data_IF_515456403565
#
_entry.id   IF_515456403565
#
_cell.length_a   1.000
_cell.length_b   1.000
_cell.length_c   1.000
_cell.angle_alpha   90.00
_cell.angle_beta   90.00
_cell.angle_gamma   90.00
#
_symmetry.space_group_name_H-M   'P 1'
#
loop_
_entity.id
_entity.type
_entity.pdbx_description
1 polymer ?
#
# COMPACT_ATOMS: atom_id res chain seq x y z
N UNK A 1 64.10 11.27 44.01
CA UNK A 1 63.65 10.11 43.09
C UNK A 1 62.20 9.91 42.69
N UNK A 2 61.72 10.26 42.27
CA UNK A 2 59.78 10.59 42.66
C UNK A 2 59.39 9.62 41.32
N UNK A 3 58.48 8.62 41.30
CA UNK A 3 58.14 7.29 40.51
C UNK A 3 57.22 8.00 40.63
N UNK A 4 56.22 8.25 38.84
CA UNK A 4 55.47 8.65 38.61
C UNK A 4 54.87 7.01 38.36
N UNK A 5 53.84 6.61 39.03
CA UNK A 5 52.70 5.62 39.21
C UNK A 5 51.60 6.31 37.58
N UNK A 6 51.86 5.87 36.26
CA UNK A 6 50.79 5.88 35.45
C UNK A 6 49.74 5.16 35.15
N UNK A 7 48.70 5.15 35.55
CA UNK A 7 46.99 4.45 35.78
C UNK A 7 46.55 4.53 34.38
N UNK A 8 47.08 3.63 34.11
CA UNK A 8 46.19 3.22 32.36
C UNK A 8 44.40 2.59 32.88
N UNK A 9 43.78 3.48 32.57
CA UNK A 9 41.94 3.62 32.73
C UNK A 9 41.70 2.64 30.98
N UNK A 10 41.92 1.07 30.82
CA UNK A 10 40.96 0.56 29.97
C UNK A 10 39.54 1.06 30.05
N UNK A 11 39.17 2.01 29.43
CA UNK A 11 37.79 2.60 28.95
C UNK A 11 37.49 1.17 27.82
N UNK A 12 36.16 -0.46 28.45
CA UNK A 12 35.99 -1.06 27.65
C UNK A 12 34.30 -0.71 26.83
N UNK A 13 34.39 0.15 25.98
CA UNK A 13 33.24 0.13 25.23
C UNK A 13 32.42 -0.99 24.73
N UNK A 14 31.69 -1.45 25.73
CA UNK A 14 30.16 -1.85 25.27
C UNK A 14 29.33 -1.71 23.97
N UNK A 15 30.00 -2.39 22.87
CA UNK A 15 29.21 -1.72 22.18
C UNK A 15 27.64 -2.60 22.26
N UNK A 16 26.86 -2.48 22.82
CA UNK A 16 25.43 -3.08 22.84
C UNK A 16 25.09 -2.92 21.50
N UNK A 17 25.56 -3.46 20.51
CA UNK A 17 24.61 -3.92 19.30
C UNK A 17 23.17 -4.87 19.61
N UNK A 18 22.37 -3.68 20.26
CA UNK A 18 21.22 -4.13 19.80
C UNK A 18 20.73 -4.59 18.60
N UNK A 19 21.01 -5.60 18.66
CA UNK A 19 20.09 -6.78 17.15
C UNK A 19 18.14 -6.06 17.27
N UNK A 20 18.54 -4.88 16.33
CA UNK A 20 16.98 -4.68 16.13
C UNK A 20 15.99 -5.82 15.20
N UNK A 21 15.17 -6.39 16.63
CA UNK A 21 14.60 -7.66 15.58
C UNK A 21 13.97 -6.94 13.80
N UNK A 22 14.36 -7.31 12.72
CA UNK A 22 14.06 -7.61 11.92
C UNK A 22 13.03 -6.96 11.80
N UNK A 23 11.82 -6.09 11.16
CA UNK A 23 10.70 -6.34 10.87
C UNK A 23 10.38 -7.33 10.50
N UNK A 24 9.26 -8.16 10.62
CA UNK A 24 9.24 -9.29 9.66
C UNK A 24 8.17 -8.85 8.98
N UNK A 25 8.30 -9.08 7.68
CA UNK A 25 6.85 -9.33 6.95
C UNK A 25 5.68 -9.77 6.75
N UNK A 26 4.67 -9.30 7.34
CA UNK A 26 3.41 -9.74 7.89
C UNK A 26 2.44 -9.88 6.74
N UNK A 27 1.72 -10.91 6.81
CA UNK A 27 0.39 -11.17 5.97
C UNK A 27 -0.91 -10.56 6.74
N UNK A 28 -1.62 -9.70 5.61
CA UNK A 28 -2.23 -8.89 6.21
C UNK A 28 -3.96 -9.33 4.95
N UNK A 29 -4.82 -8.60 5.34
CA UNK A 29 -5.91 -8.95 4.35
C UNK A 29 -6.75 -7.26 4.30
N UNK A 30 -7.40 -7.51 2.67
CA UNK A 30 -8.00 -5.82 3.38
C UNK A 30 -9.73 -5.66 4.14
N UNK A 31 -10.15 -5.46 5.19
CA UNK A 31 -11.25 -5.28 5.41
C UNK A 31 -12.14 -4.24 5.20
N UNK A 32 -13.05 -4.73 4.18
CA UNK A 32 -14.30 -4.18 3.58
C UNK A 32 -15.42 -3.71 4.55
N UNK A 33 -15.63 -4.44 5.42
CA UNK A 33 -16.43 -4.00 6.28
C UNK A 33 -16.61 -4.87 7.55
N UNK A 34 -16.12 -3.87 8.64
CA UNK A 34 -15.37 -4.30 10.13
C UNK A 34 -16.70 -5.27 10.96
N UNK A 35 -17.95 -4.31 10.72
CA UNK A 35 -19.32 -4.88 11.32
C UNK A 35 -18.79 -4.43 13.09
N UNK A 36 -18.62 -5.44 14.31
CA UNK A 36 -18.16 -5.35 14.90
C UNK A 36 -16.54 -5.41 15.21
N UNK A 37 -15.62 -4.20 15.72
CA UNK A 37 -14.17 -4.32 15.09
C UNK A 37 -13.37 -5.06 16.24
N UNK A 38 -14.11 -5.78 17.67
CA UNK A 38 -13.23 -6.04 18.48
C UNK A 38 -13.48 -8.15 18.02
N UNK A 39 -14.39 -8.11 17.77
CA UNK A 39 -14.71 -9.42 17.33
C UNK A 39 -14.07 -9.39 15.94
N UNK A 40 -14.16 -8.96 14.74
CA UNK A 40 -13.02 -8.31 13.57
C UNK A 40 -11.77 -8.66 13.60
N UNK A 41 -10.82 -7.86 14.20
CA UNK A 41 -9.69 -8.21 14.90
C UNK A 41 -8.94 -9.82 15.40
N UNK A 42 -9.78 -10.17 16.70
CA UNK A 42 -10.14 -11.27 16.99
C UNK A 42 -10.10 -12.31 15.87
N UNK A 43 -11.02 -12.37 15.30
CA UNK A 43 -11.23 -13.13 13.31
C UNK A 43 -9.61 -13.24 12.94
N UNK A 44 -9.57 -12.08 12.39
CA UNK A 44 -8.10 -12.20 11.98
C UNK A 44 -7.13 -12.54 12.52
N UNK A 45 -6.72 -12.35 13.90
CA UNK A 45 -5.45 -13.10 14.78
C UNK A 45 -5.97 -14.82 14.79
N UNK A 46 -7.33 -15.28 14.86
CA UNK A 46 -7.51 -16.34 15.08
C UNK A 46 -6.80 -17.44 13.71
N UNK A 47 -7.68 -16.60 12.65
CA UNK A 47 -6.67 -17.12 11.50
C UNK A 47 -5.29 -16.76 10.60
N UNK A 48 -4.53 -16.44 11.99
CA UNK A 48 -3.35 -16.15 11.59
C UNK A 48 -2.45 -14.93 10.47
N UNK A 49 -3.56 -13.97 10.60
CA UNK A 49 -3.15 -12.72 9.90
C UNK A 49 -1.99 -11.80 10.87
N UNK A 50 -1.13 -10.95 10.52
CA UNK A 50 -0.34 -9.97 11.21
C UNK A 50 -0.49 -8.70 11.32
N UNK A 51 -2.10 -8.44 10.04
CA UNK A 51 -1.92 -6.94 9.79
C UNK A 51 -3.44 -6.66 9.12
N UNK A 52 -3.94 -6.11 8.71
CA UNK A 52 -4.87 -5.50 8.06
C UNK A 52 -5.28 -4.08 7.70
N UNK A 53 -5.76 -3.88 6.16
CA UNK A 53 -5.80 -2.83 5.52
C UNK A 53 -7.41 -2.15 5.86
N UNK A 54 -7.93 -1.11 6.51
CA UNK A 54 -8.91 -0.87 6.41
C UNK A 54 -9.86 -0.09 4.88
N UNK A 55 -10.95 -0.72 4.35
CA UNK A 55 -11.30 -0.04 3.49
C UNK A 55 -12.34 1.43 3.66
N UNK A 56 -11.95 2.24 3.51
CA UNK A 56 -12.79 3.49 3.82
C UNK A 56 -14.57 3.32 3.49
N UNK A 57 -14.76 4.04 4.68
CA UNK A 57 -16.30 3.87 4.57
C UNK A 57 -16.73 4.83 4.96
N UNK A 58 -17.83 5.73 4.17
CA UNK A 58 -18.41 7.06 4.48
C UNK A 58 -19.16 7.09 5.56
N UNK A 59 -19.24 8.10 6.93
CA UNK A 59 -20.02 8.27 7.80
C UNK A 59 -19.20 7.30 8.82
N UNK A 60 -18.51 6.27 8.39
CA UNK A 60 -17.73 5.27 9.94
C UNK A 60 -16.49 5.98 10.70
N UNK A 61 -15.84 6.82 9.31
CA UNK A 61 -14.63 7.34 10.23
C UNK A 61 -14.39 8.39 11.06
N UNK A 62 -15.20 8.13 12.11
CA UNK A 62 -15.01 9.15 13.78
C UNK A 62 -14.21 8.69 14.55
N UNK A 63 -13.83 9.65 15.43
CA UNK A 63 -12.93 9.93 16.62
C UNK A 63 -13.41 8.43 17.29
N UNK A 64 -14.45 8.13 17.59
CA UNK A 64 -15.28 7.06 18.12
C UNK A 64 -14.54 5.82 17.85
N UNK A 65 -15.00 5.88 16.25
CA UNK A 65 -14.21 4.47 15.53
C UNK A 65 -13.05 4.43 15.51
N UNK A 66 -12.05 5.77 15.27
CA UNK A 66 -11.07 5.13 15.41
C UNK A 66 -10.16 5.16 17.02
N UNK A 67 -11.05 5.12 18.10
CA UNK A 67 -10.60 4.54 19.24
C UNK A 67 -10.63 3.10 19.34
N UNK A 68 -12.12 2.78 19.16
CA UNK A 68 -11.73 0.88 18.81
C UNK A 68 -11.43 0.60 17.62
N UNK A 69 -10.95 1.05 16.83
CA UNK A 69 -10.07 0.32 16.03
C UNK A 69 -8.50 0.24 16.57
N UNK A 70 -7.77 1.54 17.28
CA UNK A 70 -7.00 1.34 17.96
C UNK A 70 -6.92 0.15 19.41
N UNK A 71 -7.83 0.34 19.73
CA UNK A 71 -7.98 -0.33 20.85
C UNK A 71 -7.60 -1.68 20.95
N UNK A 72 -8.43 -2.49 19.76
CA UNK A 72 -8.86 -3.68 18.84
C UNK A 72 -7.33 -4.39 18.59
N UNK A 73 -6.98 -3.07 17.31
CA UNK A 73 -5.45 -3.42 17.03
C UNK A 73 -4.65 -4.10 18.23
N UNK A 74 -4.44 -3.05 19.26
CA UNK A 74 -3.31 -3.35 20.10
C UNK A 74 -3.92 -4.73 21.01
N UNK A 75 -5.08 -5.18 21.28
CA UNK A 75 -6.13 -6.43 22.05
C UNK A 75 -5.19 -7.57 21.11
N UNK A 76 -5.46 -7.39 20.04
CA UNK A 76 -5.47 -8.30 19.30
C UNK A 76 -4.27 -8.81 18.36
N UNK A 77 -3.37 -8.28 18.62
CA UNK A 77 -1.79 -8.07 17.85
C UNK A 77 -2.06 -7.81 16.02
N UNK A 78 -3.13 -7.35 15.89
CA UNK A 78 -3.35 -7.13 14.64
C UNK A 78 -2.32 -5.74 14.07
N UNK A 79 -1.97 -5.02 12.91
CA UNK A 79 -1.68 -4.31 12.74
C UNK A 79 -2.25 -3.50 11.51
N UNK A 80 -2.93 -2.37 11.74
CA UNK A 80 -3.59 -1.57 10.92
C UNK A 80 -2.51 -1.14 10.29
N UNK A 81 -2.09 -1.49 8.38
CA UNK A 81 -1.44 -0.46 7.68
C UNK A 81 -1.64 0.17 6.89
N UNK A 82 -2.92 0.35 6.73
CA UNK A 82 -3.15 1.83 5.56
C UNK A 82 -4.78 1.80 5.73
N UNK A 83 -5.26 2.58 5.78
CA UNK A 83 -6.41 2.75 4.87
C UNK A 83 -7.14 3.14 3.25
N UNK A 84 -7.82 2.13 2.96
CA UNK A 84 -7.58 2.02 1.08
C UNK A 84 -9.05 2.62 0.81
N UNK A 85 -8.92 3.29 0.12
CA UNK A 85 -10.08 4.36 -0.30
C UNK A 85 -9.78 4.76 -2.15
N UNK A 86 -10.82 4.91 -3.28
CA UNK A 86 -11.24 6.04 -4.26
C UNK A 86 -12.27 6.41 -4.47
N UNK A 87 -11.96 7.80 -3.61
CA UNK A 87 -13.45 8.62 -4.10
C UNK A 87 -13.70 8.85 -5.24
N UNK A 88 -15.38 9.23 -5.42
CA UNK A 88 -15.94 9.68 -6.76
C UNK A 88 -17.13 9.19 -6.80
N UNK A 89 -18.19 9.22 -7.20
CA UNK A 89 -19.58 8.95 -7.65
C UNK A 89 -19.75 7.72 -8.55
N UNK A 90 -18.44 7.67 -9.27
CA UNK A 90 -18.76 6.77 -10.41
C UNK A 90 -17.27 6.40 -10.93
N UNK A 91 -16.32 5.48 -10.30
CA UNK A 91 -15.27 4.81 -11.17
C UNK A 91 -15.49 3.57 -11.50
N UNK A 92 -14.76 4.37 -13.26
CA UNK A 92 -15.18 3.07 -14.01
C UNK A 92 -13.40 2.61 -14.42
N UNK A 93 -13.66 1.35 -14.01
CA UNK A 93 -12.02 0.45 -14.20
C UNK A 93 -11.98 -0.27 -15.69
N UNK A 94 -11.87 0.68 -16.78
CA UNK A 94 -10.86 0.88 -18.15
C UNK A 94 -10.58 1.85 -18.69
N UNK A 95 -9.90 1.28 -19.86
CA UNK A 95 -9.19 2.49 -21.18
C UNK A 95 -9.83 3.39 -20.98
N UNK A 96 -11.04 3.64 -21.56
CA UNK A 96 -11.77 4.56 -22.04
C UNK A 96 -12.30 5.83 -21.07
N UNK A 97 -13.13 5.36 -20.29
CA UNK A 97 -13.78 6.28 -19.07
C UNK A 97 -13.09 6.32 -18.16
N UNK A 98 -12.11 5.44 -17.57
CA UNK A 98 -11.16 5.54 -16.38
C UNK A 98 -10.55 6.71 -16.13
N UNK A 99 -9.72 7.19 -17.42
CA UNK A 99 -8.89 8.49 -17.34
C UNK A 99 -9.95 9.67 -16.91
N UNK A 100 -11.42 10.01 -17.13
CA UNK A 100 -12.50 10.35 -16.63
C UNK A 100 -12.46 10.35 -15.54
N UNK A 101 -12.71 9.52 -14.73
CA UNK A 101 -13.80 9.16 -13.35
C UNK A 101 -12.18 8.95 -12.55
N UNK A 102 -11.48 8.25 -12.61
CA UNK A 102 -10.30 7.97 -11.44
C UNK A 102 -9.77 8.69 -11.21
N UNK A 103 -9.37 8.57 -9.50
CA UNK A 103 -8.53 9.74 -8.74
C UNK A 103 -8.43 11.45 -8.93
N UNK A 104 -7.42 12.32 -9.24
CA UNK A 104 -6.95 13.37 -8.94
C UNK A 104 -7.09 13.98 -10.25
N UNK A 105 -6.26 13.45 -10.87
CA UNK A 105 -5.78 13.91 -12.55
C UNK A 105 -7.42 14.32 -13.22
N UNK A 106 -8.35 13.87 -13.16
CA UNK A 106 -9.72 14.77 -13.84
C UNK A 106 -9.89 15.65 -13.04
N UNK A 107 -10.64 16.59 -13.04
CA UNK A 107 -10.73 17.83 -12.66
C UNK A 107 -12.28 18.06 -12.56
N UNK A 108 -12.72 16.92 -12.52
CA UNK A 108 -14.31 16.68 -12.65
C UNK A 108 -14.35 16.18 -11.58
N UNK A 109 -15.55 16.19 -10.24
CA UNK A 109 -15.76 15.94 -8.46
C UNK A 109 -13.79 15.97 -8.03
N UNK A 110 -12.96 16.82 -8.47
CA UNK A 110 -11.77 16.71 -7.48
C UNK A 110 -11.98 17.47 -6.27
N UNK A 111 -12.54 18.36 -6.15
CA UNK A 111 -12.62 19.37 -4.96
C UNK A 111 -13.11 18.04 -3.76
N UNK A 112 -14.28 17.53 -4.28
CA UNK A 112 -15.24 16.60 -3.47
C UNK A 112 -14.26 15.57 -3.14
N UNK A 113 -13.36 14.78 -3.92
CA UNK A 113 -12.85 14.38 -3.81
C UNK A 113 -11.42 14.12 -2.52
N UNK A 114 -11.35 15.41 -3.18
CA UNK A 114 -10.21 15.89 -1.53
C UNK A 114 -10.67 16.37 -0.69
N UNK A 115 -11.97 16.48 -0.29
CA UNK A 115 -12.71 16.10 0.77
C UNK A 115 -12.77 14.99 1.75
N UNK A 116 -13.09 13.66 1.16
CA UNK A 116 -12.72 12.50 1.21
C UNK A 116 -11.57 12.31 1.39
N UNK A 117 -10.50 12.17 0.56
CA UNK A 117 -9.17 12.06 1.10
C UNK A 117 -8.89 12.93 2.54
N UNK A 118 -9.19 14.29 2.74
CA UNK A 118 -8.94 14.50 4.23
C UNK A 118 -9.54 13.30 5.06
N UNK A 119 -10.55 13.49 5.09
CA UNK A 119 -11.54 12.89 5.95
C UNK A 119 -10.27 11.52 6.23
N UNK A 120 -10.00 10.77 5.14
CA UNK A 120 -9.18 9.31 4.92
C UNK A 120 -7.86 9.34 6.08
N UNK A 121 -7.14 11.04 6.05
CA UNK A 121 -6.29 11.16 6.36
C UNK A 121 -6.60 11.77 7.66
N UNK A 122 -7.26 12.30 7.76
CA UNK A 122 -7.59 12.96 9.61
C UNK A 122 -7.98 11.87 10.13
N UNK A 123 -8.78 10.76 9.84
CA UNK A 123 -9.00 9.40 10.41
C UNK A 123 -7.55 8.57 10.71
N UNK A 124 -6.94 8.54 9.52
CA UNK A 124 -5.16 7.52 10.22
C UNK A 124 -4.74 8.08 10.89
N UNK A 125 -4.85 9.77 11.10
CA UNK A 125 -3.74 10.40 12.36
C UNK A 125 -4.56 10.26 13.61
N UNK A 126 -6.07 10.11 13.69
CA UNK A 126 -6.94 10.09 15.17
C UNK A 126 -6.62 8.51 15.21
N UNK A 127 -6.37 7.36 14.20
CA UNK A 127 -6.21 6.13 14.89
C UNK A 127 -4.77 5.26 14.64
N UNK A 128 -3.63 6.05 14.39
CA UNK A 128 -2.27 6.14 14.82
C UNK A 128 -1.85 5.02 13.15
N UNK A 129 -2.67 5.18 12.53
CA UNK A 129 -2.72 4.59 11.26
C UNK A 129 -1.60 5.10 10.53
N UNK A 130 -0.33 4.31 9.45
CA UNK A 130 0.80 5.45 9.86
C UNK A 130 0.57 5.77 8.19
N UNK A 131 -0.22 5.16 6.83
CA UNK A 131 -0.33 5.55 5.79
C UNK A 131 -2.07 5.84 5.39
N UNK A 132 -2.43 6.39 4.37
CA UNK A 132 -3.45 6.14 3.31
C UNK A 132 -3.08 5.63 1.82
N UNK A 133 -4.01 4.78 1.20
CA UNK A 133 -3.28 4.65 -0.31
C UNK A 133 -4.59 4.77 -1.16
N UNK A 134 -4.43 4.72 -2.12
CA UNK A 134 -5.72 5.16 -3.73
C UNK A 134 -4.67 5.06 -4.93
N UNK A 135 -5.75 4.60 -5.84
CA UNK A 135 -5.32 4.97 -7.34
C UNK A 135 -5.89 6.43 -7.45
N UNK A 136 -4.46 7.45 -7.69
CA UNK A 136 -4.93 8.78 -8.01
C UNK A 136 -5.50 9.35 -9.20
N UNK A 137 -5.22 8.26 -10.27
CA UNK A 137 -5.70 7.95 -11.45
C UNK A 137 -4.64 8.11 -12.69
N UNK A 138 -4.81 8.23 -13.66
CA UNK A 138 -4.09 8.08 -15.13
C UNK A 138 -3.05 9.34 -15.32
N UNK A 139 -2.28 9.14 -14.72
CA UNK A 139 -0.83 10.58 -14.67
C UNK A 139 -0.73 10.44 -16.09
N UNK A 140 -0.86 11.53 -16.40
CA UNK A 140 0.03 11.54 -18.02
C UNK A 140 1.03 11.13 -18.13
N UNK A 141 2.28 11.06 -19.19
CA UNK A 141 3.44 10.63 -19.62
C UNK A 141 4.51 11.32 -19.72
N UNK A 142 3.69 12.41 -20.50
CA UNK A 142 3.96 13.49 -20.95
C UNK A 142 4.46 14.49 -19.88
N UNK A 143 5.58 14.62 -19.03
CA UNK A 143 5.79 15.95 -17.74
C UNK A 143 5.78 17.06 -17.90
N UNK A 144 5.79 17.73 -19.87
CA UNK A 144 5.46 19.00 -20.31
C UNK A 144 4.36 19.05 -20.46
N UNK A 145 3.30 18.25 -20.40
CA UNK A 145 1.89 18.86 -20.36
C UNK A 145 1.12 19.73 -18.89
N UNK A 146 0.09 20.53 -19.33
CA UNK A 146 -0.31 21.41 -18.39
C UNK A 146 -1.28 20.42 -17.24
N UNK A 147 -1.62 19.23 -17.98
CA UNK A 147 -2.35 18.36 -16.99
C UNK A 147 -1.32 17.41 -16.10
N UNK A 148 -0.23 17.04 -16.30
CA UNK A 148 1.04 16.63 -15.91
C UNK A 148 1.14 17.85 -14.45
N UNK A 149 1.58 19.21 -14.69
CA UNK A 149 2.02 20.15 -13.82
C UNK A 149 0.75 20.02 -12.78
N UNK A 150 -0.40 20.51 -13.33
CA UNK A 150 -1.48 20.32 -12.28
C UNK A 150 -1.74 19.52 -11.57
N UNK A 151 -1.55 18.32 -11.80
CA UNK A 151 -1.69 17.26 -10.82
C UNK A 151 -0.86 17.20 -10.07
N UNK A 152 0.16 17.81 -10.47
CA UNK A 152 1.30 16.78 -9.41
C UNK A 152 1.53 18.14 -8.23
N UNK A 153 0.28 19.62 -9.01
CA UNK A 153 0.63 20.85 -7.71
C UNK A 153 -0.65 19.86 -6.57
N UNK A 154 -1.54 19.59 -7.19
CA UNK A 154 -2.52 19.22 -6.61
C UNK A 154 -2.28 17.77 -5.51
N UNK A 155 -1.23 17.12 -5.95
CA UNK A 155 -0.89 15.70 -5.13
C UNK A 155 0.45 16.07 -4.21
N UNK A 156 0.75 17.68 -4.52
CA UNK A 156 1.80 18.33 -3.62
C UNK A 156 0.67 19.32 -2.35
N UNK A 157 -0.35 19.34 -2.32
CA UNK A 157 -1.19 20.25 -1.66
C UNK A 157 -1.44 19.23 -0.63
N UNK A 158 -2.10 17.79 -1.25
CA UNK A 158 -2.43 16.73 -0.26
C UNK A 158 -1.56 16.31 0.24
N UNK A 159 -0.64 15.93 -0.20
CA UNK A 159 0.68 15.22 0.78
C UNK A 159 1.35 15.99 1.68
N UNK A 160 1.54 17.38 1.76
CA UNK A 160 1.76 18.14 2.40
C UNK A 160 0.33 18.23 3.61
N UNK A 161 -0.72 18.18 3.18
CA UNK A 161 -1.65 17.98 4.61
C UNK A 161 -1.65 16.80 5.05
N UNK A 162 -1.04 15.71 4.14
CA UNK A 162 -1.23 13.93 5.30
C UNK A 162 -0.06 14.00 5.94
N UNK A 163 1.09 14.83 5.83
CA UNK A 163 2.88 15.24 6.25
C UNK A 163 2.32 16.05 7.80
N UNK A 164 1.95 17.30 7.61
CA UNK A 164 1.14 17.59 8.67
C UNK A 164 0.46 16.92 10.03
N UNK A 165 0.06 16.10 9.33
CA UNK A 165 -0.73 14.88 10.13
C UNK A 165 0.65 13.40 10.70
N UNK A 166 1.33 13.80 10.35
CA UNK A 166 2.07 12.57 10.57
C UNK A 166 1.79 11.48 9.37
N UNK A 167 0.78 11.39 8.67
CA UNK A 167 0.49 10.29 7.89
C UNK A 167 1.53 9.87 6.19
N UNK A 168 1.80 9.36 5.70
CA UNK A 168 2.12 8.94 4.42
C UNK A 168 0.63 8.38 3.51
N UNK A 169 1.12 9.39 2.21
CA UNK A 169 0.31 8.48 0.85
C UNK A 169 1.02 7.84 0.30
N UNK A 170 0.44 6.53 0.06
CA UNK A 170 0.70 5.73 -0.79
C UNK A 170 0.22 5.64 -2.38
N UNK A 171 0.79 5.35 -3.60
CA UNK A 171 0.23 5.67 -4.90
C UNK A 171 0.10 4.08 -4.87
N UNK A 172 -1.05 3.28 -4.76
CA UNK A 172 -1.98 2.20 -5.71
C UNK A 172 -1.18 2.13 -7.14
N UNK A 173 -0.35 0.96 -7.45
CA UNK A 173 0.01 0.74 -8.66
C UNK A 173 -1.18 0.05 -9.98
N UNK A 174 -1.33 0.75 -10.76
CA UNK A 174 -1.90 0.39 -11.88
C UNK A 174 -1.74 0.69 -13.13
N UNK A 175 -2.65 1.82 -13.45
CA UNK A 175 -2.73 2.72 -14.63
C UNK A 175 -1.66 3.15 -14.72
N UNK A 176 -0.50 3.33 -14.78
CA UNK A 176 0.67 4.22 -15.13
C UNK A 176 1.87 3.47 -15.18
N UNK A 177 2.88 3.92 -15.78
CA UNK A 177 4.32 2.89 -15.99
C UNK A 177 4.93 2.95 -14.45
N UNK A 178 5.93 2.34 -14.32
CA UNK A 178 7.03 2.59 -12.79
C UNK A 178 7.49 3.96 -13.45
N UNK A 179 7.97 3.99 -14.59
CA UNK A 179 8.59 5.35 -14.84
C UNK A 179 7.74 6.51 -14.41
N UNK A 180 6.63 6.73 -14.88
CA UNK A 180 5.73 7.73 -14.81
C UNK A 180 5.43 8.01 -13.60
N UNK A 181 5.27 6.74 -12.46
CA UNK A 181 4.65 7.05 -11.39
C UNK A 181 6.31 7.45 -10.49
N UNK A 182 7.31 6.78 -10.34
CA UNK A 182 8.84 7.77 -10.01
C UNK A 182 8.65 8.79 -10.52
N UNK A 183 8.66 9.26 -11.39
CA UNK A 183 9.04 10.63 -11.81
C UNK A 183 7.82 11.36 -10.94
N UNK A 184 6.45 10.81 -10.94
CA UNK A 184 5.27 11.99 -10.24
C UNK A 184 5.56 12.03 -9.06
N UNK A 185 6.24 10.73 -7.91
CA UNK A 185 6.57 10.63 -6.85
C UNK A 185 8.09 12.13 -6.62
N UNK A 186 8.67 11.91 -7.72
CA UNK A 186 9.78 12.79 -7.18
C UNK A 186 9.26 14.31 -7.50
N UNK A 187 8.48 14.84 -8.31
CA UNK A 187 8.52 15.74 -8.46
C UNK A 187 7.32 16.26 -7.64
N UNK A 188 6.26 15.92 -6.62
CA UNK A 188 5.18 16.04 -5.64
C UNK A 188 6.64 16.08 -4.78
N UNK A 189 7.61 15.34 -4.66
CA UNK A 189 8.83 15.97 -3.34
C UNK A 189 8.81 16.47 -1.97
N UNK A 190 7.13 15.75 -1.87
CA UNK A 190 6.97 16.23 -0.09
C UNK A 190 8.12 15.32 1.00
N UNK A 191 8.34 14.23 0.33
CA UNK A 191 9.39 12.72 0.93
C UNK A 191 7.97 12.14 2.24
N UNK A 192 6.82 12.42 1.96
CA UNK A 192 5.82 11.60 2.49
C UNK A 192 4.80 10.13 1.49
N UNK A 193 5.47 10.41 0.30
CA UNK A 193 4.77 9.73 -0.78
C UNK A 193 5.66 8.44 -1.35
N UNK A 194 4.84 7.01 -1.73
CA UNK A 194 5.50 6.00 -1.49
C UNK A 194 4.29 5.48 -2.45
N UNK A 195 4.80 4.09 -2.68
CA UNK A 195 4.25 2.79 -3.48
C UNK A 195 3.29 1.93 -2.41
N UNK A 196 2.14 1.75 -2.61
CA UNK A 196 1.26 0.26 -2.55
C UNK A 196 1.47 -0.47 -3.92
N UNK A 197 2.73 -1.27 -3.70
CA UNK A 197 2.65 -2.40 -5.22
C UNK A 197 1.50 -3.31 -5.44
N UNK A 198 0.46 -2.84 -6.21
CA UNK A 198 -0.47 -4.09 -6.90
C UNK A 198 0.17 -4.17 -8.09
N UNK A 199 1.16 -5.68 -8.27
CA UNK A 199 1.35 -6.15 -9.56
C UNK A 199 0.17 -6.37 -10.66
N UNK A 200 -0.94 -7.23 -10.08
CA UNK A 200 -1.76 -7.50 -10.89
C UNK A 200 -2.24 -6.31 -11.60
N UNK A 201 -2.39 -5.35 -10.81
CA UNK A 201 -3.47 -3.68 -11.70
C UNK A 201 -1.86 -3.95 -12.76
N UNK A 202 -0.80 -3.64 -12.61
CA UNK A 202 0.09 -3.67 -13.63
C UNK A 202 -0.18 -4.42 -14.89
N UNK A 203 -0.55 -5.62 -14.43
CA UNK A 203 -0.46 -6.34 -15.49
C UNK A 203 -1.77 -6.58 -16.34
N UNK A 204 -2.93 -6.18 -15.16
CA UNK A 204 -4.56 -5.87 -16.58
C UNK A 204 -4.38 -4.59 -16.50
N UNK A 205 -3.86 -3.63 -16.59
CA UNK A 205 -3.43 -2.59 -17.14
C UNK A 205 -2.39 -2.53 -18.52
N UNK A 206 -1.83 -4.03 -19.08
CA UNK A 206 -0.58 -4.11 -19.41
C UNK A 206 0.23 -2.71 -19.83
N UNK A 207 0.79 -2.45 -18.58
CA UNK A 207 2.26 -1.16 -17.94
C UNK A 207 3.21 -1.67 -17.75
N UNK A 208 3.69 -3.11 -16.96
CA UNK A 208 4.52 -3.49 -16.42
C UNK A 208 4.56 -4.90 -16.58
N UNK A 209 5.99 -5.75 -16.33
CA UNK A 209 5.96 -7.23 -15.80
C UNK A 209 6.24 -6.80 -14.60
N UNK A 210 5.69 -7.65 -13.74
CA UNK A 210 5.27 -8.21 -12.45
C UNK A 210 7.07 -7.96 -11.42
N UNK A 211 8.38 -8.43 -12.04
CA UNK A 211 9.56 -8.42 -11.54
C UNK A 211 10.56 -7.40 -12.08
N UNK A 212 10.02 -6.54 -13.17
CA UNK A 212 10.87 -5.38 -13.56
C UNK A 212 10.07 -4.53 -12.99
N UNK A 213 8.84 -3.94 -12.32
CA UNK A 213 8.29 -3.04 -11.86
C UNK A 213 9.03 -3.38 -10.15
N UNK A 214 9.24 -4.05 -9.43
CA UNK A 214 9.40 -4.26 -8.09
C UNK A 214 11.07 -3.87 -8.27
N UNK A 215 11.52 -3.96 -9.34
CA UNK A 215 13.07 -3.70 -9.28
C UNK A 215 13.52 -2.14 -9.29
N UNK A 216 12.24 -1.82 -9.93
CA UNK A 216 12.15 -0.22 -10.59
C UNK A 216 11.86 0.22 -9.35
N UNK A 217 10.63 -0.01 -8.99
CA UNK A 217 10.06 0.86 -7.48
C UNK A 217 11.32 0.96 -6.19
N UNK A 218 12.02 -0.21 -6.04
CA UNK A 218 12.88 -0.23 -5.27
C UNK A 218 12.23 0.25 -3.45
N UNK A 219 13.08 1.00 -2.91
CA UNK A 219 12.96 1.12 -1.41
C UNK A 219 11.27 2.27 -1.90
N UNK A 220 10.49 2.19 -2.76
CA UNK A 220 9.41 3.51 -2.63
C UNK A 220 8.22 2.39 -2.60
N UNK A 221 8.34 1.17 -2.56
CA UNK A 221 7.99 0.18 -2.23
C UNK A 221 7.46 0.08 -0.40
N UNK A 222 5.90 0.62 0.21
CA UNK A 222 6.23 0.54 1.59
C UNK A 222 4.70 -0.63 1.80
N UNK A 223 3.94 -0.77 1.14
CA UNK A 223 2.94 -1.93 0.88
C UNK A 223 3.03 -2.93 -0.18
N UNK A 224 1.95 -3.66 0.22
CA UNK A 224 2.40 -4.87 -1.33
C UNK A 224 0.47 -5.39 -1.37
N UNK A 225 0.39 -5.67 -2.18
CA UNK A 225 -1.15 -6.04 -2.54
C UNK A 225 -0.58 -7.33 -3.66
N UNK A 226 -1.13 -8.78 -2.62
CA UNK A 226 -1.14 -10.04 -2.80
C UNK A 226 -2.43 -10.07 -3.83
N UNK A 227 -2.22 -9.93 -4.81
CA UNK A 227 -3.61 -9.85 -6.23
C UNK A 227 -2.76 -10.78 -7.32
N UNK A 228 -3.81 -11.50 -8.21
CA UNK A 228 -3.05 -12.22 -9.75
C UNK A 228 -3.80 -11.86 -10.65
N UNK A 229 -3.14 -11.61 -11.58
CA UNK A 229 -3.91 -11.47 -12.69
C UNK A 229 -3.37 -11.89 -14.17
N UNK A 230 -3.63 -11.42 -14.76
CA UNK A 230 -3.58 -11.92 -16.48
C UNK A 230 -3.19 -10.49 -17.13
N UNK A 231 -2.69 -10.55 -18.13
CA UNK A 231 -2.66 -9.29 -19.24
C UNK A 231 -3.94 -9.20 -20.04
N UNK A 232 -4.26 -8.03 -20.92
CA UNK A 232 -5.42 -8.51 -21.61
C UNK A 232 -5.16 -9.24 -22.50
N UNK A 233 -6.04 -9.68 -23.37
CA UNK A 233 -6.19 -10.93 -24.43
C UNK A 233 -5.69 -9.87 -25.30
N UNK A 234 -4.66 -10.77 -26.10
CA UNK A 234 -4.07 -9.93 -27.59
C UNK A 234 -5.35 -10.11 -28.57
N UNK A 235 -6.71 -10.98 -28.41
CA UNK A 235 -7.36 -11.01 -29.61
C UNK A 235 -8.27 -9.46 -29.18
N UNK A 236 -8.29 -9.08 -28.14
CA UNK A 236 -9.21 -8.24 -27.70
C UNK A 236 -8.74 -7.05 -27.15
N UNK A 237 -7.56 -5.92 -27.31
CA UNK A 237 -6.85 -5.20 -26.44
C UNK A 237 -7.72 -3.98 -25.98
N UNK A 238 -8.68 -4.11 -26.10
CA UNK A 238 -9.53 -2.58 -25.83
C UNK A 238 -10.20 -2.86 -24.68
N UNK A 239 -9.76 -4.30 -23.97
CA UNK A 239 -10.51 -4.61 -22.37
C UNK A 239 -9.15 -4.69 -21.49
N UNK A 240 -9.21 -4.98 -20.63
CA UNK A 240 -8.26 -4.91 -19.47
C UNK A 240 -8.21 -6.83 -19.51
N UNK A 241 -7.18 -7.03 -18.73
CA UNK A 241 -6.72 -8.27 -18.16
C UNK A 241 -7.95 -8.46 -17.00
N UNK A 242 -7.62 -9.90 -16.51
CA UNK A 242 -8.70 -10.64 -15.32
C UNK A 242 -8.04 -10.79 -14.46
N UNK A 243 -8.17 -10.18 -12.76
CA UNK A 243 -7.72 -10.91 -11.60
C UNK A 243 -8.22 -12.55 -12.31
N UNK A 244 -7.23 -12.94 -11.49
CA UNK A 244 -7.19 -14.63 -11.25
C UNK A 244 -6.80 -15.22 -9.58
N UNK A 245 -7.27 -16.26 -9.15
CA UNK A 245 -6.85 -16.78 -8.21
C UNK A 245 -4.93 -16.71 -8.07
N UNK A 246 -4.66 -16.39 -7.04
CA UNK A 246 -2.94 -17.08 -6.86
C UNK A 246 -3.29 -18.43 -6.72
N UNK A 247 -1.92 -18.88 -6.84
CA UNK A 247 -0.98 -18.24 -8.37
C UNK A 247 -1.30 -18.59 -9.31
N UNK A 248 -2.88 -18.86 -10.17
CA UNK A 248 -2.41 -18.93 -11.57
C UNK A 248 -2.09 -18.16 -12.41
N UNK A 249 -2.19 -16.70 -11.77
CA UNK A 249 -2.11 -15.93 -12.93
C UNK A 249 -0.58 -15.77 -13.31
N UNK A 250 -0.19 -13.98 -13.71
CA UNK A 250 1.35 -13.74 -14.54
C UNK A 250 1.92 -13.07 -13.41
N UNK A 251 1.31 -12.98 -12.06
CA UNK A 251 2.32 -12.41 -11.25
C UNK A 251 2.95 -13.63 -10.58
N UNK A 252 4.85 -13.81 -10.70
CA UNK A 252 5.42 -14.37 -9.69
C UNK A 252 5.90 -14.62 -8.63
N UNK A 253 5.05 -14.46 -8.22
CA UNK A 253 4.85 -14.77 -6.58
C UNK A 253 6.82 -15.04 -5.88
N UNK A 254 6.74 -16.42 -6.14
CA UNK A 254 8.19 -16.47 -5.64
C UNK A 254 9.49 -15.70 -6.29
N UNK A 255 9.19 -15.54 -6.94
CA UNK A 255 10.89 -14.22 -7.55
C UNK A 255 10.25 -13.02 -7.25
N UNK A 256 9.40 -12.45 -7.14
CA UNK A 256 9.04 -11.65 -6.51
C UNK A 256 8.86 -10.94 -4.69
N UNK A 257 8.38 -12.07 -4.27
CA UNK A 257 8.77 -12.08 -2.85
C UNK A 257 10.60 -12.56 -2.16
N UNK A 258 11.16 -12.72 -3.29
CA UNK A 258 12.94 -13.29 -3.22
C UNK A 258 13.20 -11.56 -3.71
N UNK A 259 13.17 -11.11 -4.56
CA UNK A 259 13.32 -9.28 -4.66
C UNK A 259 13.08 -8.19 -3.64
N UNK A 260 11.75 -8.54 -3.22
CA UNK A 260 11.56 -7.94 -1.91
C UNK A 260 12.23 -8.13 -0.66
N UNK A 261 12.23 -9.42 -0.14
CA UNK A 261 13.16 -9.62 1.07
C UNK A 261 15.03 -9.16 0.65
N UNK A 262 15.76 -9.46 -0.82
CA UNK A 262 16.62 -8.79 -1.21
C UNK A 262 16.71 -7.41 -0.87
N UNK A 263 15.99 -6.43 -1.53
CA UNK A 263 15.60 -4.90 -1.16
C UNK A 263 15.05 -4.33 0.00
N UNK A 264 14.85 -5.73 1.17
CA UNK A 264 14.91 -4.92 2.69
C UNK A 264 13.38 -4.45 2.90
N UNK A 265 12.42 -5.09 2.37
CA UNK A 265 11.69 -5.21 2.73
C UNK A 265 10.54 -5.30 3.58
N UNK A 266 9.83 -3.79 4.39
CA UNK A 266 9.42 -4.62 6.20
C UNK A 266 7.99 -4.62 6.08
N UNK A 267 7.05 -4.18 4.37
CA UNK A 267 5.77 -3.89 4.49
C UNK A 267 4.57 -5.10 4.72
N UNK A 268 3.71 -5.13 4.31
CA UNK A 268 2.37 -6.28 4.39
C UNK A 268 2.52 -6.52 3.45
N UNK A 269 2.30 -7.93 3.34
CA UNK A 269 1.89 -8.67 1.78
C UNK A 269 -0.02 -8.89 2.33
N UNK A 270 -0.55 -7.62 1.96
CA UNK A 270 -1.70 -7.86 2.35
C UNK A 270 -2.86 -8.40 1.05
N UNK A 271 -3.59 -9.16 1.55
CA UNK A 271 -4.33 -10.02 0.29
C UNK A 271 -5.17 -8.69 0.01
N UNK A 272 -5.70 -9.05 -1.43
CA UNK A 272 -6.58 -8.82 -1.78
C UNK A 272 -7.15 -9.45 -2.62
N UNK A 273 -8.58 -9.37 -2.60
CA UNK A 273 -9.36 -10.20 -3.82
C UNK A 273 -11.11 -9.27 -3.99
N UNK A 274 -10.95 -9.73 -5.72
CA UNK A 274 -12.15 -8.81 -5.71
C UNK A 274 -13.29 -9.76 -6.85
N UNK A 275 -12.81 -11.29 -6.50
CA UNK A 275 -12.95 -12.46 -7.48
C UNK A 275 -14.34 -12.68 -6.39
N UNK A 276 -15.24 -12.80 -6.97
CA UNK A 276 -16.95 -13.73 -6.89
C UNK A 276 -17.05 -14.94 -6.22
N UNK A 277 -17.62 -15.22 -5.24
CA UNK A 277 -17.49 -16.55 -5.43
C UNK A 277 -16.82 -17.05 -3.41
N UNK A 278 -16.44 -18.04 -2.94
CA UNK A 278 -16.18 -18.30 -1.61
C UNK A 278 -14.78 -17.73 -1.42
N UNK A 279 -15.06 -16.12 -0.71
CA UNK A 279 -14.04 -15.62 -0.81
C UNK A 279 -13.21 -15.74 0.75
N UNK A 280 -14.04 -16.16 1.20
CA UNK A 280 -13.19 -17.00 2.92
C UNK A 280 -11.79 -17.65 2.89
N UNK A 281 -12.36 -19.12 2.12
CA UNK A 281 -11.70 -19.98 1.71
C UNK A 281 -10.39 -19.63 0.94
N UNK A 282 -10.59 -19.05 -0.04
CA UNK A 282 -9.38 -18.36 -1.20
C UNK A 282 -8.79 -17.59 -0.34
N UNK A 283 -8.62 -16.79 0.49
CA UNK A 283 -8.01 -15.64 1.20
C UNK A 283 -7.33 -16.71 2.26
N UNK A 284 -8.23 -17.56 2.96
CA UNK A 284 -6.76 -18.51 4.17
C UNK A 284 -5.50 -19.35 3.28
N UNK A 285 -6.43 -19.90 1.93
CA UNK A 285 -5.08 -21.22 1.47
C UNK A 285 -4.08 -20.00 0.58
N UNK A 286 -4.50 -18.45 0.42
CA UNK A 286 -3.68 -17.56 -0.04
C UNK A 286 -2.64 -17.36 0.86
N UNK A 287 -2.79 -16.54 1.91
CA UNK A 287 -1.85 -17.00 3.30
C UNK A 287 -1.45 -18.00 3.46
N UNK A 288 -1.87 -18.82 3.64
CA UNK A 288 -0.90 -20.27 3.82
C UNK A 288 0.29 -20.47 2.59
N UNK A 289 -0.32 -19.81 1.20
CA UNK A 289 0.82 -20.05 0.05
C UNK A 289 1.59 -19.29 0.04
N UNK A 290 1.64 -17.67 0.61
CA UNK A 290 2.38 -16.54 1.42
C UNK A 290 3.11 -16.93 2.05
N UNK A 291 2.79 -17.52 3.34
CA UNK A 291 3.46 -17.84 4.21
C UNK A 291 4.57 -19.34 4.16
N UNK A 292 4.03 -20.24 2.99
CA UNK A 292 5.60 -20.98 2.97
C UNK A 292 6.28 -20.29 1.99
N UNK A 293 5.74 -19.15 0.93
CA UNK A 293 7.39 -18.33 0.44
C UNK A 293 8.24 -17.30 1.33
N UNK A 294 7.54 -17.55 2.70
CA UNK A 294 8.26 -16.47 3.15
C UNK A 294 9.05 -17.22 4.25
N UNK A 295 8.92 -18.29 4.38
CA UNK A 295 9.45 -19.52 5.36
C UNK A 295 10.24 -19.69 4.63
N UNK A 296 10.86 -19.58 3.45
CA UNK A 296 11.36 -20.36 2.10
C UNK A 296 12.61 -18.78 2.27
#
# INVERSE_FOLDING_TARGET
MKTKFSLLIFALLFVCSGMMAQDKITIGVIQYDLGDVDKSFKDLHDQGFGSCELNYQKNKFTKDFAEKVKAASKKHNIKVTTVVGVPGSHCVWNFCQGPATIGLVPKEERAEKIKVYHEMIDFCAMAEIPAMHSHFGFIPEDPSSEQYKDFIKVMQDLANYAKQRGVMIYFETGQETPTTLIRAIKDIATGNVFINCDLANLLMYGKANSLDAVKQFGSLIKEFHAKDGRYPDPNNPYELGAEVPIPTGEVNFPAVIAELKKQGFQGALTIECELNGARHDYVIKTREYLQGLLDN
#
